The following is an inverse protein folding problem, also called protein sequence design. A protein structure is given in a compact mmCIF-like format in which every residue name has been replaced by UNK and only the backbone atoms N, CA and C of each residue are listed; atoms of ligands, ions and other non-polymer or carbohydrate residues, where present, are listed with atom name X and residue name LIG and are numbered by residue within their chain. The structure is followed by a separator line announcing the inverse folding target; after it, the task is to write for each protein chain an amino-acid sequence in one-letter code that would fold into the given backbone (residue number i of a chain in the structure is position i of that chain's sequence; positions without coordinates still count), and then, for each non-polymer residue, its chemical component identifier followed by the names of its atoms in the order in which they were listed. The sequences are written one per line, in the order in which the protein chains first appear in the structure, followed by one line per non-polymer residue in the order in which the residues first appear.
data_IF_547179336435
#
_entry.id   IF_547179336435
#
_cell.length_a   1.000
_cell.length_b   1.000
_cell.length_c   1.000
_cell.angle_alpha   90.00
_cell.angle_beta   90.00
_cell.angle_gamma   90.00
#
_symmetry.space_group_name_H-M   'P 1'
#
loop_
_entity.id
_entity.type
_entity.pdbx_description
1 polymer ?
#
# COMPACT_ATOMS: atom_id res chain seq x y z
N UNK A 1 3.22 14.55 10.37
CA UNK A 1 3.16 13.05 10.79
C UNK A 1 2.08 13.09 11.04
N UNK A 2 1.62 13.10 12.49
CA UNK A 2 0.39 12.60 12.87
C UNK A 2 -1.00 12.35 11.85
N UNK A 3 -1.32 13.77 11.61
CA UNK A 3 -2.30 13.78 10.70
C UNK A 3 -1.77 12.97 9.03
N UNK A 4 -0.98 12.84 8.31
CA UNK A 4 -0.51 12.69 7.56
C UNK A 4 -0.42 10.86 7.77
N UNK A 5 -0.15 10.22 8.62
CA UNK A 5 -0.10 8.99 9.00
C UNK A 5 -1.53 8.57 9.41
N UNK A 6 -2.43 9.16 9.86
CA UNK A 6 -3.91 9.13 10.02
C UNK A 6 -4.58 9.32 8.33
N UNK A 7 -4.48 9.89 7.66
CA UNK A 7 -5.15 10.18 6.81
C UNK A 7 -4.79 8.89 5.69
N UNK A 8 -3.44 8.46 5.73
CA UNK A 8 -2.83 7.64 5.10
C UNK A 8 -3.19 5.62 5.07
N UNK A 9 -4.07 5.73 6.98
CA UNK A 9 -4.19 4.36 7.26
C UNK A 9 -6.18 4.68 7.04
N UNK A 10 -6.61 6.18 7.09
CA UNK A 10 -7.93 5.84 6.55
C UNK A 10 -8.45 5.73 4.97
N UNK A 11 -7.34 5.83 4.03
CA UNK A 11 -6.99 5.43 2.17
C UNK A 11 -7.44 4.45 2.81
N UNK A 12 -6.22 3.60 3.33
CA UNK A 12 -6.50 2.08 3.23
C UNK A 12 -7.63 1.60 3.62
N UNK A 13 -7.84 1.70 5.15
CA UNK A 13 -9.03 1.05 5.30
C UNK A 13 -9.78 1.49 4.59
N UNK A 14 -10.19 2.40 3.71
CA UNK A 14 -11.50 2.75 2.47
C UNK A 14 -11.25 2.12 1.17
N UNK A 15 -9.95 2.00 1.04
CA UNK A 15 -9.69 0.90 -0.35
C UNK A 15 -9.77 -0.61 -0.10
N UNK A 16 -9.25 -1.01 1.10
CA UNK A 16 -9.49 -2.41 1.57
C UNK A 16 -11.32 -2.79 1.83
N UNK A 17 -11.97 -1.96 2.90
CA UNK A 17 -13.35 -2.09 2.64
C UNK A 17 -14.14 -1.98 0.95
N UNK A 18 -13.48 -1.42 0.53
CA UNK A 18 -14.22 -0.87 -0.83
C UNK A 18 -13.46 -1.47 -2.06
N UNK A 19 -13.01 -2.34 -2.13
CA UNK A 19 -11.87 -2.95 -3.31
C UNK A 19 -12.74 -3.45 -4.05
N UNK A 20 -13.73 -4.27 -3.89
CA UNK A 20 -15.05 -4.66 -4.84
C UNK A 20 -15.72 -3.46 -6.14
N UNK A 21 -14.93 -2.03 -5.88
CA UNK A 21 -15.78 -1.20 -6.71
C UNK A 21 -14.86 -0.94 -7.52
N UNK A 22 -13.51 -1.48 -7.44
CA UNK A 22 -12.50 -1.04 -8.96
C UNK A 22 -12.56 -2.45 -9.70
N UNK A 23 -11.94 -2.68 -11.03
CA UNK A 23 -11.65 -2.98 -11.66
C UNK A 23 -10.55 -4.12 -11.32
N UNK A 24 -10.79 -5.19 -10.95
CA UNK A 24 -9.28 -6.72 -10.36
C UNK A 24 -7.90 -6.11 -11.41
N UNK A 25 -8.54 -5.67 -12.41
CA UNK A 25 -7.21 -5.09 -13.59
C UNK A 25 -7.33 -4.01 -14.14
N UNK A 26 -6.70 -2.98 -14.38
CA UNK A 26 -6.58 -1.70 -14.50
C UNK A 26 -7.18 -1.31 -16.09
N UNK A 27 -7.65 -0.78 -16.99
CA UNK A 27 -7.79 -0.32 -18.38
C UNK A 27 -6.95 0.55 -18.41
N UNK A 28 -5.74 0.41 -18.66
CA UNK A 28 -4.10 1.11 -19.12
C UNK A 28 -2.85 0.78 -20.01
N UNK A 29 -2.68 1.52 -20.69
CA UNK A 29 -1.76 0.99 -21.84
C UNK A 29 -0.35 1.30 -20.95
N UNK A 30 0.61 0.82 -21.72
CA UNK A 30 2.35 0.79 -21.19
C UNK A 30 2.33 2.35 -21.41
N UNK A 31 3.27 2.69 -20.37
CA UNK A 31 3.43 3.99 -20.32
C UNK A 31 2.95 5.26 -20.21
N UNK A 32 1.59 4.68 -19.71
CA UNK A 32 0.28 5.77 -19.37
C UNK A 32 0.49 6.76 -18.53
N UNK A 33 1.58 6.19 -17.16
CA UNK A 33 1.61 7.22 -16.28
C UNK A 33 3.05 8.51 -16.28
N UNK A 34 3.87 7.86 -17.14
CA UNK A 34 4.76 8.85 -17.38
C UNK A 34 4.12 10.33 -17.83
N UNK A 35 3.52 10.39 -18.46
CA UNK A 35 3.08 12.09 -18.39
C UNK A 35 2.69 12.70 -17.42
N UNK A 36 2.19 11.83 -16.42
CA UNK A 36 1.58 12.07 -15.13
C UNK A 36 2.41 12.14 -14.09
N UNK A 37 3.87 11.75 -13.88
CA UNK A 37 4.78 12.19 -13.29
C UNK A 37 5.32 13.98 -12.91
N UNK A 38 5.10 14.31 -12.37
CA UNK A 38 6.01 15.97 -11.98
C UNK A 38 7.37 15.68 -12.68
N UNK A 39 8.34 16.71 -13.31
CA UNK A 39 9.85 16.60 -13.40
C UNK A 39 10.33 16.48 -11.95
N UNK A 40 9.85 17.37 -11.53
CA UNK A 40 10.77 17.25 -9.79
C UNK A 40 9.86 16.52 -8.50
N UNK A 41 10.56 15.68 -7.92
CA UNK A 41 9.76 14.91 -6.71
C UNK A 41 9.17 16.13 -6.09
N UNK A 42 7.74 15.86 -5.33
CA UNK A 42 7.17 16.26 -4.92
C UNK A 42 7.63 16.24 -2.74
N UNK A 43 7.49 17.47 -2.57
CA UNK A 43 8.29 17.47 -1.43
C UNK A 43 7.58 16.75 -0.03
N UNK A 44 6.08 16.74 0.19
CA UNK A 44 5.38 16.93 1.08
C UNK A 44 3.96 16.34 0.92
N UNK A 45 4.02 15.67 0.15
CA UNK A 45 2.57 15.63 -0.65
C UNK A 45 2.44 13.81 -0.69
N UNK A 46 1.29 13.11 0.42
CA UNK A 46 0.85 12.00 0.11
C UNK A 46 0.09 11.31 -0.96
N UNK A 47 0.85 10.56 -2.24
CA UNK A 47 0.48 10.20 -3.60
C UNK A 47 -0.62 9.85 -3.45
N UNK A 48 -2.00 9.92 -3.69
CA UNK A 48 -3.02 9.46 -3.67
C UNK A 48 -3.83 8.56 -4.89
N UNK A 49 -2.81 8.93 -5.72
CA UNK A 49 -2.88 8.29 -6.99
C UNK A 49 -2.37 7.54 -7.66
N UNK A 50 -2.97 6.05 -6.75
CA UNK A 50 -2.43 5.18 -7.26
C UNK A 50 -3.63 3.58 -7.14
N UNK A 51 -4.65 4.05 -7.92
CA UNK A 51 -5.15 3.10 -7.99
C UNK A 51 -5.39 2.56 -9.32
N UNK A 52 -4.83 2.80 -9.91
CA UNK A 52 -4.86 2.58 -11.32
C UNK A 52 -3.86 1.09 -11.26
N UNK A 53 -3.92 -0.09 -10.21
CA UNK A 53 -3.18 -1.43 -9.94
C UNK A 53 -3.87 -1.84 -10.37
N UNK A 54 -3.59 -3.14 -10.34
CA UNK A 54 -4.04 -4.89 -10.20
C UNK A 54 -4.15 -5.28 -8.70
N UNK A 55 -5.47 -4.95 -8.35
CA UNK A 55 -6.28 -5.32 -7.46
C UNK A 55 -6.16 -6.44 -6.44
N UNK A 56 -5.19 -7.30 -6.25
CA UNK A 56 -5.01 -8.68 -5.55
C UNK A 56 -5.95 -9.19 -4.74
N UNK A 57 -6.24 -8.43 -4.38
CA UNK A 57 -6.95 -8.27 -2.58
C UNK A 57 -8.80 -8.20 -2.78
N UNK A 58 -8.67 -7.98 -4.41
CA UNK A 58 -9.69 -8.00 -4.79
C UNK A 58 -11.25 -9.04 -4.88
N UNK A 59 -12.14 -9.58 -4.53
CA UNK A 59 -13.07 -10.54 -4.35
C UNK A 59 -13.17 -11.71 -5.59
N UNK A 60 -12.97 -11.08 -6.74
CA UNK A 60 -13.19 -11.56 -8.30
C UNK A 60 -11.38 -11.64 -9.04
N UNK A 61 -10.32 -11.81 -7.95
CA UNK A 61 -9.25 -12.11 -8.79
C UNK A 61 -8.80 -12.92 -8.40
N UNK A 62 -8.74 -13.90 -9.29
CA UNK A 62 -8.35 -15.48 -9.72
C UNK A 62 -7.18 -15.70 -10.52
N UNK A 63 -6.40 -14.69 -10.53
CA UNK A 63 -4.95 -15.12 -11.64
C UNK A 63 -4.12 -15.41 -10.48
N UNK A 64 -3.27 -15.96 -10.99
CA UNK A 64 -1.57 -16.54 -10.21
C UNK A 64 -1.98 -17.61 -8.58
N UNK A 65 -1.21 -17.11 -7.66
CA UNK A 65 -1.91 -17.49 -6.53
C UNK A 65 -2.41 -16.60 -5.60
N UNK A 66 -3.21 -16.80 -4.89
CA UNK A 66 -3.61 -15.89 -4.01
C UNK A 66 -2.53 -15.04 -2.71
N UNK A 67 -2.67 -13.76 -2.47
CA UNK A 67 -1.58 -12.91 -1.61
C UNK A 67 -2.30 -13.48 -0.03
N UNK A 68 -1.75 -13.57 0.67
CA UNK A 68 -2.16 -13.60 2.16
C UNK A 68 -2.30 -12.31 2.61
N UNK A 69 -3.55 -11.98 2.75
CA UNK A 69 -3.67 -10.56 3.46
C UNK A 69 -4.58 -10.56 4.67
N UNK A 70 -4.39 -9.63 5.93
CA UNK A 70 -5.44 -9.15 6.74
C UNK A 70 -5.40 -8.59 7.63
N UNK A 71 -6.47 -7.88 8.10
CA UNK A 71 -6.38 -6.81 8.68
C UNK A 71 -4.96 -6.82 10.22
N UNK A 72 -5.30 -7.92 10.77
CA UNK A 72 -4.04 -7.59 11.94
C UNK A 72 -2.69 -7.79 11.06
N UNK A 73 -2.12 -8.17 9.82
CA UNK A 73 -0.94 -8.44 9.67
C UNK A 73 -0.73 -7.02 9.22
N UNK A 74 -1.88 -6.03 8.67
CA UNK A 74 -1.45 -5.06 7.95
C UNK A 74 -1.04 -3.74 9.23
N UNK A 75 -2.10 -4.16 10.33
CA UNK A 75 -1.71 -3.42 11.53
C UNK A 75 -0.07 -3.79 11.95
N UNK A 76 0.35 -4.55 12.17
CA UNK A 76 1.44 -5.74 12.57
C UNK A 76 2.37 -4.60 11.62
N UNK A 77 2.28 -4.52 10.24
CA UNK A 77 3.44 -4.00 9.38
C UNK A 77 3.56 -2.27 10.01
N UNK A 78 2.21 -1.53 10.29
CA UNK A 78 2.57 -0.36 10.91
C UNK A 78 3.36 -0.18 11.98
N UNK A 79 3.02 -0.86 12.76
CA UNK A 79 3.82 -1.12 14.18
C UNK A 79 5.07 -1.15 13.81
N UNK A 80 5.49 -2.57 13.45
CA UNK A 80 6.68 -2.96 12.89
C UNK A 80 7.76 -1.87 12.13
N UNK A 81 7.03 -1.38 11.31
CA UNK A 81 7.68 0.15 10.48
C UNK A 81 8.06 1.19 11.36
N UNK A 82 7.05 1.52 12.33
CA UNK A 82 7.21 2.34 13.59
C UNK A 82 8.58 2.24 14.23
N UNK A 83 9.01 0.74 14.83
CA UNK A 83 9.90 0.28 15.76
C UNK A 83 11.05 0.12 15.03
N UNK A 84 11.26 0.00 13.84
CA UNK A 84 12.50 -0.04 12.67
C UNK A 84 13.66 -0.65 12.86
N UNK A 85 13.23 -1.53 13.94
CA UNK A 85 14.27 -2.30 13.75
C UNK A 85 15.25 -3.69 13.24
N UNK A 86 16.37 -3.39 12.96
CA UNK A 86 17.25 -4.56 12.36
C UNK A 86 17.42 -5.43 13.51
N UNK A 87 16.91 -6.32 13.20
CA UNK A 87 16.83 -7.47 14.26
C UNK A 87 18.06 -8.75 13.47
N UNK A 88 19.24 -7.97 13.07
CA UNK A 88 19.92 -9.30 12.40
C UNK A 88 20.73 -10.51 13.07
N UNK A 89 21.00 -9.49 14.64
CA UNK A 89 21.45 -10.47 15.77
C UNK A 89 20.42 -10.41 17.20
N UNK A 90 20.58 -11.33 17.62
CA UNK A 90 20.09 -11.50 19.38
C UNK A 90 20.95 -10.55 20.30
N UNK A 91 22.10 -10.13 20.28
CA UNK A 91 22.82 -9.68 20.75
C UNK A 91 23.05 -10.01 22.83
N UNK A 92 23.05 -10.88 22.96
CA UNK A 92 23.59 -11.30 25.14
C UNK A 92 24.13 -10.32 25.06
N UNK A 93 23.97 -9.21 25.85
CA UNK A 93 25.19 -8.79 27.12
C UNK A 93 25.27 -9.68 28.27
N UNK A 94 26.92 -10.57 28.13
CA UNK A 94 27.13 -11.41 29.16
C UNK A 94 27.30 -9.96 30.47
#
# INVERSE_FOLDING_TARGET
MRSSCKEAVEIAVDYLENVEKYRPFPKVTPGFLIPQIPSDPPIEEIITTFFKVTHWNHPHFHAYFPMANSYPAVCAEIIGSAIGGIGFTWVRHS
#
